data_IF_953075437437
#
_entry.id   IF_953075437437
#
_cell.length_a   1.000
_cell.length_b   1.000
_cell.length_c   1.000
_cell.angle_alpha   90.00
_cell.angle_beta   90.00
_cell.angle_gamma   90.00
#
_symmetry.space_group_name_H-M   'P 1'
#
loop_
_entity.id
_entity.type
_entity.pdbx_description
1 polymer ?
#
# COMPACT_ATOMS: atom_id res chain seq x y z
N UNK A 1 38.53 -35.00 -10.56
CA UNK A 1 37.61 -34.58 -9.47
C UNK A 1 36.92 -32.78 -9.19
N UNK A 2 38.74 -32.05 -9.38
CA UNK A 2 39.11 -31.46 -8.72
C UNK A 2 38.18 -29.86 -9.57
N UNK A 3 38.14 -30.03 -10.56
CA UNK A 3 36.96 -28.92 -10.90
C UNK A 3 35.47 -28.55 -10.31
N UNK A 4 35.12 -29.74 -9.78
CA UNK A 4 33.26 -29.42 -9.26
C UNK A 4 34.07 -28.47 -7.47
N UNK A 5 34.89 -28.95 -6.80
CA UNK A 5 35.42 -28.39 -5.75
C UNK A 5 35.97 -26.68 -6.03
N UNK A 6 36.59 -25.96 -7.28
CA UNK A 6 36.82 -25.02 -7.25
C UNK A 6 35.48 -24.63 -7.59
N UNK A 7 34.73 -24.67 -8.61
CA UNK A 7 33.23 -23.99 -8.67
C UNK A 7 32.35 -24.03 -7.34
N UNK A 8 32.51 -24.89 -6.69
CA UNK A 8 31.85 -24.83 -4.81
C UNK A 8 32.47 -23.65 -4.07
N UNK A 9 33.48 -23.73 -4.53
CA UNK A 9 34.78 -22.62 -3.28
C UNK A 9 34.01 -21.72 -3.76
N UNK A 10 34.58 -20.87 -5.48
CA UNK A 10 34.06 -19.93 -5.62
C UNK A 10 32.69 -19.23 -5.69
N UNK A 11 32.11 -20.35 -4.89
CA UNK A 11 30.23 -19.65 -5.16
C UNK A 11 30.26 -19.38 -3.16
N UNK A 12 30.79 -19.91 -2.43
CA UNK A 12 30.80 -20.28 -1.18
C UNK A 12 31.63 -18.23 -0.72
N UNK A 13 32.59 -18.20 -2.34
CA UNK A 13 33.46 -16.92 -0.95
C UNK A 13 32.77 -15.73 -1.53
N UNK A 14 31.86 -15.99 -3.15
CA UNK A 14 31.04 -15.07 -3.28
C UNK A 14 30.05 -14.45 -2.69
N UNK A 15 29.31 -15.75 -1.56
CA UNK A 15 28.49 -15.27 -0.83
C UNK A 15 28.76 -14.45 -0.05
N UNK A 16 30.14 -14.81 1.25
CA UNK A 16 30.46 -14.44 2.02
C UNK A 16 30.54 -12.66 1.85
N UNK A 17 30.82 -12.32 0.68
CA UNK A 17 31.16 -10.99 0.10
C UNK A 17 29.49 -10.29 0.26
N UNK A 18 28.84 -10.80 -0.15
CA UNK A 18 27.58 -10.10 -0.16
C UNK A 18 26.89 -10.06 1.59
N UNK A 19 27.05 -11.40 2.58
CA UNK A 19 26.27 -11.61 3.81
C UNK A 19 27.18 -10.03 4.33
N UNK A 20 27.66 -9.58 4.46
CA UNK A 20 28.73 -8.26 5.13
C UNK A 20 27.93 -7.59 5.02
N UNK A 21 27.94 -7.22 3.57
CA UNK A 21 27.22 -5.29 3.16
C UNK A 21 25.74 -5.59 3.66
N UNK A 22 25.17 -6.78 3.33
CA UNK A 22 23.81 -6.72 3.97
C UNK A 22 23.50 -6.48 5.52
N UNK A 23 24.44 -7.19 6.21
CA UNK A 23 24.08 -7.69 7.58
C UNK A 23 24.88 -5.87 8.26
N UNK A 24 25.36 -5.49 7.39
CA UNK A 24 25.79 -3.61 7.95
C UNK A 24 24.41 -2.67 7.69
N UNK A 25 23.94 -3.01 6.45
CA UNK A 25 22.99 -2.05 6.37
C UNK A 25 21.85 -2.51 7.00
N UNK A 26 21.43 -3.80 7.35
CA UNK A 26 20.44 -3.89 8.47
C UNK A 26 20.59 -3.62 9.69
N UNK A 27 22.08 -4.08 10.34
CA UNK A 27 22.45 -3.37 11.25
C UNK A 27 22.15 -1.57 11.91
N UNK A 28 22.25 -0.97 10.51
CA UNK A 28 22.15 0.00 10.68
C UNK A 28 20.80 0.90 10.44
N UNK A 29 20.13 0.27 9.80
CA UNK A 29 18.98 0.63 9.02
C UNK A 29 17.65 0.44 10.18
N UNK A 30 18.08 0.03 11.41
CA UNK A 30 17.15 -0.42 12.45
C UNK A 30 16.85 0.95 13.54
N UNK A 31 18.14 2.10 13.46
CA UNK A 31 17.78 3.36 14.13
C UNK A 31 18.35 4.22 13.50
N UNK A 32 18.41 4.40 12.47
CA UNK A 32 18.97 5.61 11.56
C UNK A 32 17.62 6.85 11.32
N UNK A 33 18.51 8.00 10.90
CA UNK A 33 17.95 8.86 11.07
C UNK A 33 16.28 9.29 10.87
N UNK A 34 15.54 8.45 10.21
CA UNK A 34 14.00 8.15 9.99
C UNK A 34 13.53 7.45 11.53
N UNK A 35 14.46 6.87 11.97
CA UNK A 35 13.77 6.20 13.61
C UNK A 35 13.79 6.98 14.63
N UNK A 36 14.71 8.18 13.96
CA UNK A 36 14.32 9.89 15.19
C UNK A 36 12.90 10.19 14.36
N UNK A 37 12.59 10.48 13.28
CA UNK A 37 11.98 11.25 12.84
C UNK A 37 10.17 10.27 12.90
N UNK A 38 10.11 9.37 13.23
CA UNK A 38 9.33 8.54 13.12
C UNK A 38 9.23 8.33 14.83
N UNK A 39 9.82 9.14 15.94
CA UNK A 39 9.75 8.47 17.83
C UNK A 39 9.25 10.16 17.62
N UNK A 40 9.92 11.34 16.46
CA UNK A 40 9.48 12.65 17.15
C UNK A 40 8.26 12.87 16.71
N UNK A 41 7.37 12.45 15.66
CA UNK A 41 6.43 12.04 15.28
C UNK A 41 5.17 11.93 16.49
N UNK A 42 4.05 12.86 16.77
CA UNK A 42 3.02 12.60 17.38
C UNK A 42 2.10 11.57 17.20
N UNK A 43 1.78 10.41 17.94
CA UNK A 43 1.46 9.11 17.58
C UNK A 43 -0.10 10.15 17.92
N UNK A 44 -1.67 10.01 17.33
CA UNK A 44 -2.49 10.53 16.63
C UNK A 44 -3.44 9.56 18.03
N UNK A 45 -3.58 10.86 19.01
CA UNK A 45 -5.18 9.85 20.09
C UNK A 45 -6.26 8.92 19.23
N UNK A 46 -6.44 7.97 20.10
CA UNK A 46 -8.23 7.57 19.70
C UNK A 46 -8.87 8.16 19.08
N UNK A 47 -9.41 9.66 19.72
CA UNK A 47 -10.11 10.35 19.76
C UNK A 47 -10.20 11.03 18.37
N UNK A 48 -8.37 12.09 17.80
CA UNK A 48 -8.14 12.24 16.77
C UNK A 48 -8.15 11.56 15.58
N UNK A 49 -8.09 10.43 15.62
CA UNK A 49 -8.15 8.82 14.63
C UNK A 49 -9.63 8.69 14.58
N UNK A 50 -10.50 8.68 15.16
CA UNK A 50 -11.72 8.60 14.88
C UNK A 50 -12.37 9.38 14.26
N UNK A 51 -12.34 10.49 14.73
CA UNK A 51 -12.73 12.24 14.20
C UNK A 51 -12.42 12.16 12.54
N UNK A 52 -10.92 11.93 12.22
CA UNK A 52 -10.37 11.85 11.01
C UNK A 52 -11.44 10.87 10.25
N UNK A 53 -11.52 9.36 10.67
CA UNK A 53 -11.66 8.85 10.14
C UNK A 53 -13.29 8.69 9.63
N UNK A 54 -14.10 9.44 10.65
CA UNK A 54 -15.62 9.46 10.28
C UNK A 54 -15.67 10.87 8.94
N UNK A 55 -14.80 11.64 8.93
CA UNK A 55 -14.85 12.66 7.78
C UNK A 55 -14.57 12.06 6.73
N UNK A 56 -13.69 11.33 6.73
CA UNK A 56 -13.17 10.59 5.51
C UNK A 56 -14.00 9.86 4.59
N UNK A 57 -14.54 8.84 5.73
CA UNK A 57 -15.38 7.63 5.35
C UNK A 57 -16.76 8.59 5.08
N UNK A 58 -17.27 9.65 5.72
CA UNK A 58 -18.58 10.19 5.32
C UNK A 58 -18.17 11.15 3.91
N UNK A 59 -16.73 11.25 3.43
CA UNK A 59 -16.75 11.63 1.87
C UNK A 59 -16.87 10.76 1.08
N UNK A 60 -15.55 9.61 1.33
CA UNK A 60 -15.97 8.51 0.45
C UNK A 60 -17.45 8.06 0.52
N UNK A 61 -18.25 7.71 1.04
CA UNK A 61 -19.70 7.81 1.01
C UNK A 61 -20.54 8.41 -0.01
N UNK A 62 -20.55 9.36 0.39
CA UNK A 62 -20.77 10.49 -0.19
C UNK A 62 -20.62 10.91 -1.83
N UNK A 63 -19.31 10.74 -2.18
CA UNK A 63 -18.63 10.73 -3.54
C UNK A 63 -19.14 9.42 -3.98
N UNK A 64 -19.13 8.16 -3.21
CA UNK A 64 -19.59 7.42 -4.08
C UNK A 64 -20.99 6.94 -4.41
N UNK A 65 -22.02 7.36 -3.08
CA UNK A 65 -23.41 7.43 -3.19
C UNK A 65 -23.92 8.60 -4.68
N UNK A 66 -22.93 9.39 -4.76
CA UNK A 66 -23.29 10.44 -6.47
C UNK A 66 -22.99 10.01 -7.63
N UNK A 67 -21.93 9.35 -7.29
CA UNK A 67 -21.38 8.25 -8.33
C UNK A 67 -22.10 7.22 -9.04
N UNK A 68 -22.82 6.90 -7.93
CA UNK A 68 -23.57 5.29 -8.22
C UNK A 68 -25.19 5.88 -8.46
N UNK A 69 -25.96 6.68 -7.79
CA UNK A 69 -26.75 7.48 -8.55
C UNK A 69 -26.45 7.85 -10.01
N UNK A 70 -25.80 8.83 -10.38
CA UNK A 70 -25.43 8.92 -11.88
C UNK A 70 -25.55 7.24 -12.67
N UNK A 71 -25.14 6.49 -12.35
CA UNK A 71 -24.49 5.04 -12.71
C UNK A 71 -26.34 4.39 -12.77
N UNK A 72 -27.34 4.29 -11.85
CA UNK A 72 -28.30 4.16 -11.97
C UNK A 72 -28.95 4.69 -12.73
N UNK A 73 -28.97 5.81 -12.83
CA UNK A 73 -30.19 6.86 -14.11
C UNK A 73 -29.61 6.39 -15.23
N UNK A 74 -28.51 6.01 -15.66
CA UNK A 74 -27.65 5.93 -17.32
C UNK A 74 -28.26 4.23 -17.46
N UNK A 75 -28.07 3.34 -16.03
CA UNK A 75 -28.49 2.20 -16.76
C UNK A 75 -29.56 2.11 -16.61
N UNK A 76 -30.84 2.54 -16.24
CA UNK A 76 -32.09 1.97 -16.33
C UNK A 76 -32.91 2.93 -16.54
N UNK A 77 -32.07 4.27 -17.24
CA UNK A 77 -32.88 5.23 -18.39
C UNK A 77 -33.25 4.68 -19.87
N UNK A 78 -32.72 3.35 -20.72
CA UNK A 78 -32.83 2.64 -21.90
C UNK A 78 -33.90 2.23 -21.33
N UNK A 79 -34.33 1.34 -20.01
CA UNK A 79 -35.34 0.71 -19.49
C UNK A 79 -37.01 1.49 -19.15
N UNK A 80 -36.16 2.81 -18.99
CA UNK A 80 -37.65 4.32 -18.65
C UNK A 80 -38.01 4.86 -19.56
N UNK A 81 -36.91 5.01 -20.75
CA UNK A 81 -37.42 5.74 -21.99
C UNK A 81 -37.88 4.69 -22.59
N UNK A 82 -37.72 3.97 -22.92
CA UNK A 82 -38.62 2.35 -24.00
C UNK A 82 -39.46 2.54 -23.37
N UNK A 83 -40.28 2.33 -22.01
CA UNK A 83 -41.30 2.13 -21.36
C UNK A 83 -42.01 3.57 -21.63
N UNK A 84 -41.56 4.76 -21.67
CA UNK A 84 -42.00 5.93 -22.00
C UNK A 84 -42.28 6.36 -23.34
N UNK A 85 -41.96 5.46 -24.39
CA UNK A 85 -42.04 5.83 -25.81
C UNK A 85 -42.66 4.57 -26.43
N UNK A 86 -42.98 3.82 -26.02
CA UNK A 86 -43.60 2.95 -25.99
C UNK A 86 -45.12 2.54 -25.09
N UNK A 87 -45.76 3.89 -25.35
CA UNK A 87 -46.96 4.07 -24.66
C UNK A 87 -47.71 5.05 -25.69
#
# INVERSE_FOLDING_TARGET
MDILKKTWAWTWERSQKGQRWIEFRIKTTGKGKYGRVLKMSRKPTSDEYSKTLIISGLGIVLIGSIGFVIFLIWRYFADVASWIFNI
#
